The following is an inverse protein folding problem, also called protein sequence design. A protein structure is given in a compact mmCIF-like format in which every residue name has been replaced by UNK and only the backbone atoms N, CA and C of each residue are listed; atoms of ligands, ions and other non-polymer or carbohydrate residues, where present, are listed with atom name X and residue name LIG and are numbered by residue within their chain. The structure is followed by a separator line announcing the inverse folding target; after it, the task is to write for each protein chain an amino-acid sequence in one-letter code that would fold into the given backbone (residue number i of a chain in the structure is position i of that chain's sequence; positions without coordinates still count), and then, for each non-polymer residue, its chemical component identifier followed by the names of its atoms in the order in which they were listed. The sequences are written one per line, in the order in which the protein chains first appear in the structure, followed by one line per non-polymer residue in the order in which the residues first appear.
data_IF_425146744381
#
_entry.id   IF_425146744381
#
_cell.length_a   1.000
_cell.length_b   1.000
_cell.length_c   1.000
_cell.angle_alpha   90.00
_cell.angle_beta   90.00
_cell.angle_gamma   90.00
#
_symmetry.space_group_name_H-M   'P 1'
#
loop_
_entity.id
_entity.type
_entity.pdbx_description
1 polymer ?
#
# COMPACT_ATOMS: atom_id res chain seq x y z
N UNK A 1 17.54 5.15 4.56
CA UNK A 1 17.41 3.89 4.28
C UNK A 1 18.60 2.82 4.58
N UNK A 2 18.33 2.05 5.54
CA UNK A 2 19.36 0.74 6.18
C UNK A 2 20.12 -0.63 4.67
N UNK A 3 18.94 -0.92 4.44
CA UNK A 3 18.63 -1.78 3.46
C UNK A 3 17.66 -2.67 3.66
N UNK A 4 17.60 -3.73 3.01
CA UNK A 4 16.30 -4.95 2.98
C UNK A 4 16.75 -6.18 3.55
N UNK A 5 17.92 -6.33 4.70
CA UNK A 5 18.72 -7.26 4.92
C UNK A 5 17.58 -8.44 6.08
N UNK A 6 17.20 -7.79 6.62
CA UNK A 6 15.32 -7.66 7.51
C UNK A 6 14.80 -6.82 7.54
N UNK A 7 13.61 -6.85 8.41
CA UNK A 7 12.54 -6.48 8.07
C UNK A 7 12.95 -5.34 9.20
N UNK A 8 13.54 -5.15 10.14
CA UNK A 8 14.34 -4.07 11.01
C UNK A 8 14.66 -2.86 10.14
N UNK A 9 15.77 -3.68 9.11
CA UNK A 9 16.49 -2.90 8.12
C UNK A 9 15.57 -1.90 7.30
N UNK A 10 14.82 -2.51 6.66
CA UNK A 10 13.74 -1.82 5.86
C UNK A 10 13.11 -1.30 6.32
N UNK A 11 12.40 -1.09 7.70
CA UNK A 11 11.82 0.12 8.41
C UNK A 11 12.38 1.40 8.83
N UNK A 12 14.38 0.23 9.27
CA UNK A 12 14.84 2.10 9.80
C UNK A 12 14.90 3.53 9.42
N UNK A 13 14.58 4.13 9.47
CA UNK A 13 15.14 5.58 9.42
C UNK A 13 14.11 5.86 7.61
N UNK A 14 12.54 5.22 7.64
CA UNK A 14 11.39 5.70 7.07
C UNK A 14 10.33 6.66 7.24
N UNK A 15 9.67 6.57 6.34
CA UNK A 15 8.80 7.73 6.71
C UNK A 15 7.75 7.57 8.08
N UNK A 16 7.09 7.94 8.98
CA UNK A 16 6.90 7.18 10.08
C UNK A 16 5.62 6.76 10.06
N UNK A 17 4.58 6.84 9.07
CA UNK A 17 3.70 6.28 8.49
C UNK A 17 3.67 5.25 8.34
N UNK A 18 4.83 4.37 7.64
CA UNK A 18 5.23 3.46 7.64
C UNK A 18 4.46 2.11 8.68
N UNK A 19 5.29 2.88 9.99
CA UNK A 19 4.80 2.38 11.53
C UNK A 19 3.58 2.41 11.84
N UNK A 20 2.82 2.88 11.09
CA UNK A 20 1.20 2.77 11.23
C UNK A 20 0.45 2.39 10.25
N UNK A 21 0.67 1.96 9.11
CA UNK A 21 0.67 0.95 7.97
C UNK A 21 1.06 -0.56 8.55
N UNK A 22 2.22 -0.90 8.86
CA UNK A 22 2.46 -1.67 9.09
C UNK A 22 2.99 -1.91 10.28
N UNK A 23 2.63 -3.16 10.63
CA UNK A 23 3.14 -3.80 11.99
C UNK A 23 4.51 -4.15 12.20
N UNK A 24 4.99 -3.65 13.23
CA UNK A 24 6.96 -3.54 13.22
C UNK A 24 7.12 -3.49 14.96
N UNK A 25 8.62 -4.01 15.12
CA UNK A 25 9.22 -3.65 16.42
C UNK A 25 9.01 -1.92 16.38
N UNK A 26 9.13 -1.03 15.70
CA UNK A 26 9.17 0.04 15.75
C UNK A 26 7.48 0.35 16.30
N UNK A 27 6.77 -0.52 16.31
CA UNK A 27 5.36 0.22 16.99
C UNK A 27 5.36 0.39 18.33
N UNK A 28 4.89 1.83 18.88
CA UNK A 28 5.15 2.02 20.57
C UNK A 28 4.48 0.66 21.28
N UNK A 29 5.42 0.13 21.66
CA UNK A 29 4.89 -0.94 22.88
C UNK A 29 5.09 -0.95 24.21
N UNK A 30 4.83 -1.49 25.69
CA UNK A 30 5.56 -1.49 26.67
C UNK A 30 5.23 -3.09 26.44
N UNK A 31 6.88 -3.26 27.44
CA UNK A 31 6.68 -4.70 28.23
C UNK A 31 6.45 -5.09 29.11
N UNK A 32 6.03 -6.21 29.67
CA UNK A 32 5.10 -6.52 31.09
C UNK A 32 6.65 -7.05 31.80
N UNK A 33 6.34 -7.34 33.11
CA UNK A 33 6.96 -8.19 33.64
C UNK A 33 7.40 -9.59 33.30
N UNK A 34 5.89 -10.09 32.80
CA UNK A 34 6.29 -11.28 32.29
C UNK A 34 6.99 -11.55 30.83
N UNK A 35 7.75 -10.23 30.23
CA UNK A 35 8.36 -10.50 28.86
C UNK A 35 7.38 -10.33 27.80
N UNK A 36 5.95 -10.03 28.31
CA UNK A 36 4.73 -10.15 27.09
C UNK A 36 5.00 -8.36 26.26
N UNK A 37 4.92 -8.38 25.23
CA UNK A 37 4.84 -6.51 24.74
C UNK A 37 3.35 -6.74 24.14
N UNK A 38 3.23 -5.20 24.72
CA UNK A 38 1.25 -4.49 24.47
C UNK A 38 1.46 -3.43 23.98
N UNK A 39 0.90 -3.47 22.82
CA UNK A 39 0.90 -1.94 22.24
C UNK A 39 0.09 -1.50 22.87
N UNK A 40 0.85 -0.25 22.70
CA UNK A 40 0.03 1.39 23.39
C UNK A 40 -0.65 1.67 22.02
N UNK A 41 -2.32 1.54 22.15
CA UNK A 41 -2.68 1.87 21.14
C UNK A 41 -3.30 3.08 21.79
N UNK A 42 -3.51 3.44 22.64
CA UNK A 42 -4.02 4.18 23.26
C UNK A 42 -5.61 4.21 24.06
N UNK A 43 -6.28 3.10 23.86
CA UNK A 43 -7.28 1.69 23.71
C UNK A 43 -7.20 1.60 24.93
N UNK A 44 -8.50 1.07 25.48
CA UNK A 44 -8.41 -0.07 26.68
C UNK A 44 -7.84 -1.27 26.66
N UNK A 45 -7.99 -2.04 25.36
CA UNK A 45 -7.93 -3.11 24.93
C UNK A 45 -6.26 -2.97 24.35
N UNK A 46 -5.44 -3.47 24.86
CA UNK A 46 -4.59 -3.87 24.14
C UNK A 46 -3.60 -5.34 23.90
N UNK A 47 -3.45 -5.37 22.47
CA UNK A 47 -2.71 -6.40 21.87
C UNK A 47 -1.90 -7.10 22.23
N UNK A 48 -1.58 -8.31 23.28
CA UNK A 48 -0.42 -8.70 23.82
C UNK A 48 0.13 -9.70 22.50
N UNK A 49 1.41 -9.52 22.57
CA UNK A 49 2.53 -10.00 22.13
C UNK A 49 3.52 -11.25 22.50
N UNK A 50 3.33 -12.66 22.96
CA UNK A 50 4.65 -13.22 23.44
C UNK A 50 6.04 -12.71 22.85
N UNK A 51 6.81 -13.07 24.06
CA UNK A 51 8.59 -12.67 23.47
C UNK A 51 8.70 -13.32 22.70
N UNK A 52 7.93 -13.89 21.69
CA UNK A 52 9.03 -14.86 20.91
C UNK A 52 8.63 -14.58 19.46
N UNK A 53 7.36 -13.66 19.32
CA UNK A 53 6.73 -13.18 18.45
C UNK A 53 7.08 -11.27 18.13
N UNK A 54 7.92 -12.19 16.69
CA UNK A 54 8.18 -10.31 16.13
C UNK A 54 7.34 -9.46 15.67
N UNK A 55 7.07 -8.75 16.11
CA UNK A 55 6.09 -7.86 15.61
C UNK A 55 6.09 -7.35 14.18
N UNK A 56 4.96 -7.61 13.24
CA UNK A 56 5.24 -7.27 11.62
C UNK A 56 5.50 -8.44 10.82
N UNK A 57 6.08 -9.71 11.47
CA UNK A 57 6.43 -10.73 10.78
C UNK A 57 5.49 -12.01 10.68
N UNK A 58 4.58 -12.04 10.27
CA UNK A 58 3.59 -13.19 10.21
C UNK A 58 3.81 -13.31 8.75
N UNK A 59 4.70 -14.71 8.69
CA UNK A 59 4.67 -14.99 7.39
C UNK A 59 4.39 -16.87 8.02
N UNK A 60 3.23 -16.97 7.33
CA UNK A 60 3.19 -18.44 8.22
C UNK A 60 3.21 -19.71 6.86
N UNK A 61 3.52 -20.38 7.23
CA UNK A 61 4.08 -21.49 5.86
C UNK A 61 2.72 -21.80 5.19
N UNK A 62 1.76 -21.48 4.91
CA UNK A 62 0.82 -21.86 4.22
C UNK A 62 -0.54 -20.49 4.22
N UNK A 63 -0.86 -19.90 2.88
CA UNK A 63 -1.82 -18.82 2.79
C UNK A 63 -2.77 -19.32 3.23
N UNK A 64 -3.14 -18.52 4.54
CA UNK A 64 -4.57 -18.73 5.38
C UNK A 64 -5.00 -17.73 6.13
N UNK A 65 -5.97 -17.88 6.62
CA UNK A 65 -7.16 -16.48 7.37
C UNK A 65 -6.02 -16.13 8.24
N UNK A 66 -4.63 -16.51 8.41
CA UNK A 66 -3.73 -16.00 9.71
C UNK A 66 -2.33 -15.57 9.16
N UNK A 67 -2.26 -15.82 7.88
CA UNK A 67 -0.81 -15.35 7.27
C UNK A 67 -1.26 -14.12 6.49
N UNK A 68 0.07 -13.56 6.59
CA UNK A 68 -0.33 -12.28 4.92
C UNK A 68 0.13 -13.02 3.92
N UNK A 69 0.13 -12.83 2.58
CA UNK A 69 0.89 -13.09 1.31
C UNK A 69 1.91 -12.77 0.95
N UNK A 70 2.01 -11.51 2.09
CA UNK A 70 3.37 -10.27 1.20
C UNK A 70 4.60 -10.87 2.09
N UNK A 71 4.26 -11.11 3.21
CA UNK A 71 5.51 -11.06 4.75
C UNK A 71 5.00 -9.93 5.75
N UNK A 72 4.25 -8.85 5.05
CA UNK A 72 4.24 -7.76 5.47
C UNK A 72 2.58 -7.57 6.05
N UNK A 73 2.73 -7.13 7.69
CA UNK A 73 1.15 -7.45 8.00
C UNK A 73 0.51 -5.92 8.26
N UNK A 74 -0.13 -5.62 7.67
CA UNK A 74 -1.00 -4.40 7.78
C UNK A 74 -2.20 -4.33 9.27
N UNK A 75 -1.81 -2.95 9.57
CA UNK A 75 -2.43 -2.51 10.76
C UNK A 75 -3.67 -1.20 10.59
N UNK A 76 -3.22 -0.68 9.34
CA UNK A 76 -4.11 0.38 9.37
C UNK A 76 -5.66 -0.58 9.22
N UNK A 77 -6.48 0.37 9.76
CA UNK A 77 -8.14 0.09 9.52
C UNK A 77 -8.31 -1.15 10.71
N UNK A 78 -7.57 -1.40 11.40
CA UNK A 78 -7.46 -2.67 12.51
C UNK A 78 -7.86 -1.63 13.54
N UNK A 79 -9.09 -2.33 14.15
CA UNK A 79 -9.48 -1.60 15.44
C UNK A 79 -8.30 -2.35 16.32
N UNK A 80 -7.94 -1.29 17.21
CA UNK A 80 -7.26 -1.33 18.62
C UNK A 80 -7.81 -2.11 19.68
N UNK A 81 -8.75 -2.46 20.09
CA UNK A 81 -9.56 -2.99 20.73
C UNK A 81 -9.72 -4.04 20.46
N UNK A 82 -9.61 -5.31 20.80
CA UNK A 82 -9.77 -6.37 20.77
C UNK A 82 -11.00 -7.43 20.69
N UNK A 83 -11.57 -6.57 21.50
CA UNK A 83 -13.11 -7.32 21.83
C UNK A 83 -13.83 -6.87 20.27
N UNK A 84 -13.30 -5.90 19.46
CA UNK A 84 -13.67 -5.50 18.52
C UNK A 84 -13.65 -6.27 17.25
N UNK A 85 -12.25 -6.64 17.31
CA UNK A 85 -11.34 -7.53 16.42
C UNK A 85 -11.78 -9.26 16.48
N UNK A 86 -12.40 -9.37 17.76
CA UNK A 86 -12.62 -10.55 17.99
C UNK A 86 -14.30 -11.28 17.59
N UNK A 87 -15.21 -9.56 17.14
CA UNK A 87 -16.59 -9.58 17.16
C UNK A 87 -16.66 -9.99 15.87
N UNK A 88 -16.56 -11.27 14.64
CA UNK A 88 -16.64 -11.47 13.68
C UNK A 88 -18.21 -10.99 13.51
N UNK A 89 -18.61 -10.50 12.48
CA UNK A 89 -19.99 -9.98 12.00
C UNK A 89 -20.70 -8.63 13.06
N UNK A 90 -20.34 -8.83 14.03
CA UNK A 90 -20.50 -7.98 14.84
C UNK A 90 -20.20 -6.66 15.13
N UNK A 91 -19.03 -6.33 14.72
CA UNK A 91 -17.85 -5.50 15.01
C UNK A 91 -18.68 -4.21 14.85
N UNK A 92 -18.95 -3.05 15.85
CA UNK A 92 -19.47 -1.60 15.87
C UNK A 92 -18.04 -0.48 15.47
N UNK A 93 -16.85 -1.48 15.05
CA UNK A 93 -15.74 -0.26 14.52
C UNK A 93 -16.76 0.37 13.42
N UNK A 94 -16.68 1.88 13.78
CA UNK A 94 -16.89 2.91 12.54
C UNK A 94 -15.85 2.68 11.55
N UNK A 95 -16.05 2.54 10.07
CA UNK A 95 -15.53 3.01 8.84
C UNK A 95 -15.53 4.62 8.74
N UNK A 96 -14.41 4.77 8.21
CA UNK A 96 -14.57 6.45 7.51
C UNK A 96 -14.84 6.15 6.47
N UNK A 97 -15.64 7.14 5.61
CA UNK A 97 -16.06 7.06 4.45
C UNK A 97 -15.23 8.47 3.58
N UNK A 98 -14.74 9.28 4.27
CA UNK A 98 -13.77 10.19 4.49
C UNK A 98 -13.06 11.21 5.27
N UNK A 99 -11.91 11.64 4.76
CA UNK A 99 -11.29 12.27 6.01
C UNK A 99 -10.56 13.24 5.35
N UNK A 100 -9.78 14.03 5.93
CA UNK A 100 -9.60 15.39 5.67
C UNK A 100 -8.22 15.69 4.89
N UNK A 101 -7.70 14.34 5.70
CA UNK A 101 -6.37 14.10 4.47
C UNK A 101 -6.55 14.07 3.26
N UNK A 102 -7.62 13.51 2.67
CA UNK A 102 -8.31 13.35 0.99
C UNK A 102 -8.31 14.60 0.67
N UNK A 103 -9.05 15.61 1.56
CA UNK A 103 -9.76 16.91 1.04
C UNK A 103 -8.14 17.52 0.66
N UNK A 104 -6.74 18.02 1.83
CA UNK A 104 -6.00 18.69 1.79
C UNK A 104 -5.47 18.33 0.48
N UNK A 105 -4.92 16.26 -0.04
CA UNK A 105 -4.35 15.72 -1.28
C UNK A 105 -5.02 16.39 -2.13
N UNK A 106 -6.42 16.57 -2.28
CA UNK A 106 -6.90 16.92 -3.79
C UNK A 106 -6.68 18.21 -3.85
N UNK A 107 -6.94 19.06 -2.70
CA UNK A 107 -6.59 20.59 -2.96
C UNK A 107 -5.13 20.84 -3.54
N UNK A 108 -4.18 20.15 -2.83
CA UNK A 108 -2.74 20.53 -3.26
C UNK A 108 -2.31 20.12 -4.67
N UNK A 109 -3.28 18.56 -4.99
CA UNK A 109 -2.60 17.85 -6.24
C UNK A 109 -3.46 19.00 -7.44
N UNK A 110 -4.97 19.46 -7.45
CA UNK A 110 -5.56 20.19 -8.02
C UNK A 110 -4.43 21.59 -8.50
N UNK A 111 -4.04 22.41 -7.41
CA UNK A 111 -3.07 23.41 -7.75
C UNK A 111 -2.25 23.60 -8.42
N UNK A 112 -1.79 22.27 -8.00
CA UNK A 112 -0.43 22.15 -8.63
C UNK A 112 -0.47 21.65 -10.28
N UNK A 113 -1.39 21.06 -10.23
CA UNK A 113 -2.13 20.80 -11.69
C UNK A 113 -2.20 22.27 -13.01
N UNK A 114 -2.71 23.27 -11.91
CA UNK A 114 -3.23 24.20 -12.54
C UNK A 114 -2.15 24.95 -12.78
N UNK A 115 -0.86 24.67 -12.09
CA UNK A 115 0.60 25.64 -11.99
C UNK A 115 0.33 26.76 -10.93
N UNK A 116 -0.82 26.79 -9.68
CA UNK A 116 -1.48 27.56 -8.79
C UNK A 116 -0.51 27.30 -7.59
N UNK A 117 0.63 25.87 -7.67
CA UNK A 117 0.95 25.23 -6.20
C UNK A 117 1.99 26.44 -5.53
N UNK A 118 1.50 27.70 -4.82
CA UNK A 118 2.85 28.15 -3.89
C UNK A 118 2.98 27.65 -2.17
N UNK A 119 3.70 28.24 -1.83
CA UNK A 119 4.11 27.30 -0.39
C UNK A 119 2.95 27.60 0.51
N UNK A 120 2.76 28.72 0.31
CA UNK A 120 1.38 28.71 1.28
C UNK A 120 0.29 27.50 1.05
N UNK A 121 -0.20 27.39 -0.31
CA UNK A 121 -0.61 25.96 -0.39
C UNK A 121 -0.33 24.71 -0.05
N UNK A 122 1.05 24.78 -0.11
CA UNK A 122 1.93 23.47 0.45
C UNK A 122 1.66 22.94 2.12
N UNK A 123 2.00 24.56 2.95
CA UNK A 123 1.90 24.66 4.28
C UNK A 123 0.45 24.92 4.66
N UNK A 124 -0.89 24.78 3.69
CA UNK A 124 -1.88 24.59 4.44
C UNK A 124 -2.59 23.28 4.30
N UNK A 125 -1.89 22.50 3.48
CA UNK A 125 -2.14 20.97 2.79
C UNK A 125 -1.32 20.32 3.16
N UNK A 126 -0.41 19.66 2.42
CA UNK A 126 0.73 18.67 2.48
C UNK A 126 1.38 18.84 4.08
N UNK A 127 2.10 19.75 4.15
CA UNK A 127 2.92 20.72 5.57
C UNK A 127 1.77 19.87 6.52
N UNK A 128 0.71 20.32 7.00
CA UNK A 128 -0.07 19.72 7.75
C UNK A 128 0.15 18.50 7.97
N UNK A 129 -0.40 17.72 6.73
CA UNK A 129 0.56 16.21 7.24
C UNK A 129 1.49 15.67 7.44
N UNK A 130 2.68 16.34 6.87
CA UNK A 130 3.83 16.10 7.43
C UNK A 130 4.13 16.87 8.99
N UNK A 131 4.02 17.67 9.52
CA UNK A 131 3.66 18.25 10.86
C UNK A 131 3.07 16.87 11.70
N UNK A 132 1.81 16.48 11.40
CA UNK A 132 1.33 15.53 11.86
C UNK A 132 2.56 14.18 12.94
N UNK A 133 3.58 13.87 11.57
CA UNK A 133 4.40 13.05 11.59
C UNK A 133 5.80 13.22 11.71
N UNK A 134 5.77 14.56 12.10
CA UNK A 134 7.49 15.48 12.43
C UNK A 134 8.71 15.29 10.85
N UNK A 135 7.58 15.48 9.92
CA UNK A 135 7.89 14.83 8.43
C UNK A 135 8.86 16.49 8.24
N UNK A 136 9.87 16.42 7.51
CA UNK A 136 10.24 17.88 6.92
C UNK A 136 9.45 18.21 5.81
N UNK A 137 9.16 19.43 5.87
CA UNK A 137 8.06 20.74 4.88
C UNK A 137 8.66 19.69 3.84
N UNK A 138 7.44 19.73 2.66
CA UNK A 138 7.73 20.29 1.15
C UNK A 138 7.81 21.51 1.23
N UNK A 139 8.56 21.60 -0.25
CA UNK A 139 8.93 23.34 -0.70
C UNK A 139 8.14 23.07 -2.04
N UNK A 140 8.18 24.35 -2.89
CA UNK A 140 7.81 24.31 -4.27
C UNK A 140 8.58 24.05 -5.31
N UNK A 141 10.19 23.97 -4.72
CA UNK A 141 11.22 23.59 -5.46
C UNK A 141 11.82 22.22 -5.16
N UNK A 142 11.55 20.85 -4.79
CA UNK A 142 11.81 19.79 -4.18
C UNK A 142 12.67 19.19 -5.28
N UNK A 143 13.90 19.05 -3.82
CA UNK A 143 14.76 17.88 -4.62
C UNK A 143 14.27 16.76 -5.66
N UNK A 144 14.89 16.38 -7.21
CA UNK A 144 14.18 15.49 -7.46
C UNK A 144 14.48 14.05 -6.59
N UNK A 145 13.60 12.88 -7.16
CA UNK A 145 14.10 11.50 -6.44
C UNK A 145 14.52 10.95 -7.74
N UNK A 146 16.43 10.42 -6.81
CA UNK A 146 17.04 10.08 -7.12
C UNK A 146 16.41 8.61 -7.99
N UNK A 147 15.32 7.54 -7.55
CA UNK A 147 14.74 6.76 -7.74
C UNK A 147 13.69 6.83 -8.40
N UNK A 148 13.37 7.90 -8.80
CA UNK A 148 12.19 8.14 -9.40
C UNK A 148 10.66 6.89 -10.09
N UNK A 149 9.52 6.64 -9.73
CA UNK A 149 8.89 5.53 -10.43
C UNK A 149 8.68 6.43 -11.50
N UNK A 150 8.67 4.95 -12.60
CA UNK A 150 7.78 5.45 -14.14
C UNK A 150 6.86 5.66 -13.99
N UNK A 151 6.22 6.65 -14.71
CA UNK A 151 4.84 6.96 -14.73
C UNK A 151 4.43 6.90 -16.12
N UNK A 152 5.22 6.38 -17.25
CA UNK A 152 5.18 6.50 -18.13
C UNK A 152 4.91 7.71 -19.54
N UNK A 153 5.06 8.68 -18.63
CA UNK A 153 5.41 9.81 -19.02
C UNK A 153 6.05 10.73 -18.06
N UNK A 154 6.63 12.63 -18.38
CA UNK A 154 7.32 13.16 -16.97
C UNK A 154 5.92 14.32 -16.99
N UNK A 155 6.63 14.52 -15.44
CA UNK A 155 6.09 15.01 -14.43
C UNK A 155 7.02 15.83 -13.75
N UNK A 156 6.41 17.11 -12.97
CA UNK A 156 7.51 18.04 -11.96
C UNK A 156 7.31 17.57 -10.63
N UNK A 157 8.79 17.53 -10.96
CA UNK A 157 9.23 16.79 -9.01
C UNK A 157 8.35 17.38 -8.01
N UNK A 158 7.56 18.61 -8.36
CA UNK A 158 6.70 19.19 -7.15
C UNK A 158 5.58 18.03 -7.28
N UNK A 159 4.90 18.10 -8.67
CA UNK A 159 3.97 16.77 -8.48
C UNK A 159 4.22 15.34 -8.42
N UNK A 160 5.13 15.23 -8.39
CA UNK A 160 5.49 13.62 -8.15
C UNK A 160 5.76 13.72 -6.58
N UNK A 161 6.09 14.53 -5.82
CA UNK A 161 5.93 14.68 -4.54
C UNK A 161 4.52 14.25 -4.02
N UNK A 162 3.74 15.15 -4.69
CA UNK A 162 2.59 15.75 -4.35
C UNK A 162 1.51 14.30 -4.45
N UNK A 163 1.75 13.54 -5.49
CA UNK A 163 1.32 12.53 -6.08
C UNK A 163 1.81 11.00 -5.04
N UNK A 164 3.38 11.40 -4.23
CA UNK A 164 3.60 10.32 -3.64
C UNK A 164 3.35 10.32 -2.00
N UNK A 165 2.95 12.38 -1.52
CA UNK A 165 2.24 11.99 -0.37
C UNK A 165 0.86 11.17 -0.30
N UNK A 166 -0.12 11.67 -1.84
CA UNK A 166 -0.85 10.89 -1.44
C UNK A 166 -1.06 9.54 -1.42
N UNK A 167 0.11 8.71 -1.83
CA UNK A 167 0.15 7.36 -1.83
C UNK A 167 0.62 6.95 -0.50
N UNK A 168 1.10 7.35 -0.45
CA UNK A 168 1.61 7.14 1.13
C UNK A 168 0.75 7.57 2.96
N UNK A 169 0.14 8.78 2.55
CA UNK A 169 -1.04 9.22 3.70
C UNK A 169 -2.56 8.20 3.12
N UNK A 170 -2.81 8.06 1.72
CA UNK A 170 -4.22 6.96 1.71
C UNK A 170 -3.74 5.83 1.68
N UNK A 171 -2.26 5.25 1.69
CA UNK A 171 -2.13 3.71 1.45
C UNK A 171 -2.98 2.47 2.33
N UNK A 172 -3.76 1.74 1.83
CA UNK A 172 -4.61 0.83 2.55
C UNK A 172 -6.20 1.23 1.98
N UNK A 173 -6.18 2.31 2.16
CA UNK A 173 -7.99 3.24 2.03
C UNK A 173 -8.62 2.92 0.47
N UNK A 174 -8.08 1.95 -0.54
CA UNK A 174 -8.43 2.05 -1.48
C UNK A 174 -8.37 2.78 -2.98
N UNK A 175 -7.92 3.85 -2.77
CA UNK A 175 -7.61 5.03 -3.75
C UNK A 175 -6.84 4.59 -5.11
N UNK A 176 -5.42 3.83 -4.60
CA UNK A 176 -4.61 3.52 -5.59
C UNK A 176 -5.12 3.20 -6.82
N UNK A 177 -5.88 2.48 -7.26
CA UNK A 177 -6.09 1.88 -8.43
C UNK A 177 -6.90 3.52 -9.39
N UNK A 178 -7.74 4.07 -8.69
CA UNK A 178 -8.18 5.17 -9.42
C UNK A 178 -7.43 6.21 -9.66
N UNK A 179 -6.14 6.43 -8.47
CA UNK A 179 -5.52 7.38 -8.79
C UNK A 179 -4.41 7.19 -9.99
N UNK A 180 -4.24 5.52 -10.26
CA UNK A 180 -3.01 5.07 -11.25
C UNK A 180 -4.36 5.80 -13.25
N UNK A 181 -5.28 5.42 -12.56
CA UNK A 181 -6.40 5.13 -13.79
C UNK A 181 -6.78 6.70 -14.37
N UNK A 182 -7.04 7.58 -13.28
CA UNK A 182 -6.96 9.34 -13.44
C UNK A 182 -5.76 9.89 -13.92
N UNK A 183 -4.67 9.16 -13.40
CA UNK A 183 -3.32 10.20 -14.01
C UNK A 183 -2.94 9.22 -15.50
N UNK A 184 -3.26 8.39 -15.93
CA UNK A 184 -2.82 7.71 -16.95
C UNK A 184 -1.67 7.20 -16.81
N UNK A 185 -1.58 6.56 -15.77
CA UNK A 185 -0.26 5.90 -15.20
C UNK A 185 0.30 4.76 -15.01
N UNK A 186 -0.67 4.09 -15.60
CA UNK A 186 -0.83 2.45 -15.78
C UNK A 186 0.72 2.04 -15.92
N UNK A 187 1.82 2.56 -16.24
CA UNK A 187 3.32 1.95 -16.53
C UNK A 187 3.56 1.29 -14.91
N UNK A 188 3.00 1.81 -13.99
CA UNK A 188 3.33 1.51 -12.58
C UNK A 188 3.14 0.60 -12.54
N UNK A 189 2.24 -0.46 -13.03
CA UNK A 189 2.06 -1.41 -12.90
C UNK A 189 2.58 -2.66 -13.35
N UNK A 190 3.82 -1.76 -14.25
CA UNK A 190 4.74 -2.98 -14.77
C UNK A 190 5.93 -2.96 -13.68
N UNK A 191 6.03 -1.97 -12.63
CA UNK A 191 7.07 -2.02 -11.41
C UNK A 191 6.93 -3.07 -11.01
N UNK A 192 7.93 -4.31 -10.97
CA UNK A 192 8.34 -5.62 -10.45
C UNK A 192 8.10 -5.71 -8.92
N UNK A 193 8.25 -4.08 -8.31
CA UNK A 193 7.56 -3.83 -6.37
C UNK A 193 6.70 -4.04 -6.19
N UNK A 194 5.36 -3.98 -7.21
CA UNK A 194 4.07 -4.21 -7.15
C UNK A 194 3.87 -5.71 -7.16
N UNK A 195 4.35 -6.55 -7.34
CA UNK A 195 3.89 -7.64 -6.90
C UNK A 195 5.18 -8.65 -6.47
N UNK A 196 5.79 -8.03 -5.94
CA UNK A 196 7.34 -8.91 -4.90
C UNK A 196 6.52 -8.30 -3.25
N UNK A 197 6.69 -9.73 -2.77
CA UNK A 197 6.37 -9.48 -1.17
C UNK A 197 8.20 -9.32 -0.42
N UNK A 198 8.18 -9.57 0.74
CA UNK A 198 9.25 -9.03 1.54
C UNK A 198 10.33 -10.24 1.03
N UNK A 199 11.53 -9.29 1.23
CA UNK A 199 12.97 -10.20 1.10
C UNK A 199 12.85 -11.28 1.86
N UNK A 200 13.71 -11.93 1.22
CA UNK A 200 14.06 -13.42 2.08
C UNK A 200 15.14 -13.76 2.02
N UNK A 201 16.05 -13.07 2.88
CA UNK A 201 17.23 -13.45 2.85
C UNK A 201 17.78 -14.68 4.17
N UNK A 202 18.99 -14.56 4.69
CA UNK A 202 19.23 -15.74 5.66
C UNK A 202 19.15 -15.79 6.84
N UNK A 203 19.17 -13.96 7.25
CA UNK A 203 18.56 -13.86 8.52
C UNK A 203 17.13 -13.97 8.55
N UNK A 204 16.18 -13.26 7.41
CA UNK A 204 14.86 -13.45 7.63
C UNK A 204 14.44 -15.30 8.05
N UNK A 205 15.16 -15.59 7.09
CA UNK A 205 15.02 -17.42 7.05
C UNK A 205 15.03 -18.12 8.79
N UNK A 206 16.23 -17.58 9.63
CA UNK A 206 16.40 -17.89 10.33
C UNK A 206 15.53 -17.32 11.76
N UNK A 207 14.39 -16.68 11.24
CA UNK A 207 13.39 -15.69 12.62
C UNK A 207 12.00 -16.98 12.10
N UNK A 208 12.42 -17.34 11.15
CA UNK A 208 11.21 -18.81 11.03
C UNK A 208 11.18 -20.23 11.08
N UNK A 209 10.09 -20.91 10.81
CA UNK A 209 10.10 -22.43 10.89
C UNK A 209 10.46 -22.90 9.25
N UNK A 210 11.75 -24.14 9.07
CA UNK A 210 12.11 -23.94 8.34
C UNK A 210 10.84 -24.22 7.13
N UNK A 211 9.84 -25.01 7.50
CA UNK A 211 8.66 -25.38 6.24
C UNK A 211 8.02 -23.86 5.80
N UNK A 212 8.89 -22.54 6.30
CA UNK A 212 7.62 -21.40 6.10
C UNK A 212 8.81 -21.29 4.34
N UNK A 213 9.67 -21.98 4.34
CA UNK A 213 10.39 -21.67 2.89
C UNK A 213 11.21 -22.82 2.40
N UNK A 214 10.70 -23.97 3.00
CA UNK A 214 11.01 -25.23 2.43
C UNK A 214 10.03 -26.30 2.28
N UNK A 215 10.41 -27.50 1.28
CA UNK A 215 9.26 -28.52 1.52
C UNK A 215 7.72 -27.85 0.25
N UNK A 216 6.83 -28.84 0.01
CA UNK A 216 5.71 -28.71 -0.27
C UNK A 216 4.59 -27.82 -0.03
N UNK A 217 4.84 -27.43 1.23
CA UNK A 217 4.07 -26.41 1.74
C UNK A 217 4.51 -25.08 1.87
N UNK A 218 5.78 -24.92 2.02
CA UNK A 218 6.68 -23.52 1.60
C UNK A 218 6.15 -22.24 1.04
N UNK A 219 6.44 -21.41 0.96
CA UNK A 219 6.25 -19.90 0.51
C UNK A 219 6.31 -20.03 -1.09
N UNK A 220 5.84 -19.55 -2.27
CA UNK A 220 6.38 -19.42 -3.39
C UNK A 220 7.90 -18.25 -3.17
N UNK A 221 8.43 -18.65 -3.92
CA UNK A 221 10.04 -17.74 -3.75
C UNK A 221 9.76 -16.86 -5.16
N UNK A 222 10.71 -15.74 -5.69
CA UNK A 222 10.88 -15.39 -6.98
C UNK A 222 12.01 -14.79 -6.79
N UNK A 223 12.95 -15.12 -7.68
CA UNK A 223 14.63 -14.08 -7.96
C UNK A 223 14.20 -13.24 -8.94
N UNK A 224 14.64 -11.87 -8.43
CA UNK A 224 14.57 -10.83 -8.91
C UNK A 224 15.80 -9.74 -8.86
N UNK A 225 16.98 -9.56 -9.95
CA UNK A 225 17.65 -8.39 -9.89
C UNK A 225 19.40 -9.14 -8.31
N UNK A 226 18.84 -10.46 -8.56
CA UNK A 226 19.97 -11.65 -7.81
C UNK A 226 19.67 -11.43 -6.22
N UNK A 227 18.58 -11.29 -6.17
CA UNK A 227 17.42 -11.09 -4.38
C UNK A 227 16.16 -11.62 -4.74
N UNK A 228 15.94 -12.88 -3.65
CA UNK A 228 15.05 -13.19 -3.70
C UNK A 228 13.79 -12.29 -2.50
N UNK A 229 12.64 -12.88 -3.12
CA UNK A 229 11.55 -12.66 -2.64
C UNK A 229 10.35 -13.28 -2.75
N UNK A 230 9.79 -13.27 -1.43
CA UNK A 230 8.24 -13.68 -1.86
C UNK A 230 7.44 -13.51 -2.86
N UNK A 231 6.95 -14.41 -3.82
CA UNK A 231 5.81 -14.51 -4.65
C UNK A 231 4.53 -14.35 -3.94
N UNK A 232 3.87 -12.83 -4.02
CA UNK A 232 2.38 -13.28 -3.72
C UNK A 232 1.79 -13.67 -4.71
N UNK A 233 1.44 -13.93 -5.83
CA UNK A 233 1.04 -14.44 -6.72
C UNK A 233 1.48 -16.06 -7.21
N UNK A 234 0.91 -17.18 -6.78
CA UNK A 234 1.62 -18.35 -7.18
C UNK A 234 0.60 -18.54 -8.66
N UNK A 235 1.39 -19.21 -9.33
CA UNK A 235 0.76 -19.57 -10.62
C UNK A 235 0.79 -18.87 -11.97
N UNK A 236 0.05 -19.46 -13.11
CA UNK A 236 0.28 -18.82 -14.38
C UNK A 236 0.30 -17.24 -14.71
N UNK A 237 -0.54 -16.85 -14.02
CA UNK A 237 -1.27 -15.48 -13.79
C UNK A 237 0.10 -14.07 -14.07
N UNK A 238 1.48 -14.37 -13.39
CA UNK A 238 2.50 -13.85 -13.20
C UNK A 238 3.92 -14.64 -13.94
N UNK A 239 3.84 -14.47 -14.66
CA UNK A 239 5.56 -15.28 -15.49
C UNK A 239 6.31 -14.47 -15.49
N UNK A 240 7.20 -15.15 -15.81
CA UNK A 240 8.51 -14.60 -15.12
C UNK A 240 8.97 -13.21 -16.16
N UNK A 241 8.23 -13.00 -17.54
CA UNK A 241 8.25 -11.35 -17.95
C UNK A 241 7.46 -9.94 -17.22
N UNK A 242 7.14 -10.80 -16.17
CA UNK A 242 6.15 -9.72 -14.97
C UNK A 242 4.75 -9.26 -15.90
N UNK A 243 4.13 -8.38 -15.22
CA UNK A 243 3.05 -7.42 -16.07
C UNK A 243 3.17 -6.74 -16.88
N UNK A 244 2.61 -6.04 -18.37
CA UNK A 244 2.62 -5.30 -19.37
C UNK A 244 1.36 -4.81 -19.76
N UNK A 245 1.62 -3.36 -19.87
CA UNK A 245 0.77 -2.50 -19.81
C UNK A 245 0.81 -1.94 -21.18
N UNK A 246 -0.15 -2.43 -21.62
CA UNK A 246 -0.63 -1.98 -23.81
C UNK A 246 -1.42 -0.62 -23.92
N UNK A 247 -0.75 0.03 -24.41
CA UNK A 247 -1.32 2.03 -24.48
C UNK A 247 -2.83 1.37 -25.36
N UNK A 248 -3.91 2.40 -24.98
CA UNK A 248 -5.49 1.86 -25.42
C UNK A 248 -5.94 0.70 -24.57
N UNK A 249 -5.55 0.49 -24.07
CA UNK A 249 -6.12 -1.28 -22.81
C UNK A 249 -7.40 -0.78 -23.12
N UNK A 250 -8.08 -1.84 -23.29
CA UNK A 250 -9.95 -1.69 -23.30
C UNK A 250 -10.22 -1.19 -21.48
N UNK A 251 -9.11 -2.06 -20.83
CA UNK A 251 -9.43 -2.02 -19.42
C UNK A 251 -9.32 -0.17 -18.69
N UNK A 252 -9.06 0.40 -19.80
CA UNK A 252 -9.28 2.09 -19.42
C UNK A 252 -10.83 2.65 -18.81
N UNK A 253 -11.11 2.05 -19.53
CA UNK A 253 -13.42 2.09 -19.78
C UNK A 253 -13.45 0.65 -19.51
N UNK A 254 -14.50 0.92 -18.07
CA UNK A 254 -15.71 -0.43 -18.15
C UNK A 254 -16.69 -0.52 -19.26
N UNK A 255 -16.82 -1.55 -19.53
CA UNK A 255 -17.75 -1.95 -20.74
C UNK A 255 -19.20 -1.29 -20.04
N UNK A 256 -20.02 -0.85 -20.81
CA UNK A 256 -21.07 -0.78 -20.57
C UNK A 256 -21.79 -2.02 -20.32
N UNK A 257 -23.04 -2.01 -19.65
CA UNK A 257 -23.42 -3.56 -19.34
C UNK A 257 -24.45 -4.02 -20.71
N UNK A 258 -24.79 -4.87 -21.16
CA UNK A 258 -25.29 -4.73 -22.39
C UNK A 258 -27.12 -4.85 -22.19
N UNK A 259 -27.53 -4.81 -21.06
CA UNK A 259 -29.20 -4.79 -20.97
C UNK A 259 -29.17 -3.14 -21.23
N UNK A 260 -28.08 -2.45 -20.70
CA UNK A 260 -28.32 -1.37 -20.66
C UNK A 260 -28.07 -0.73 -22.08
N UNK A 261 -27.18 -1.13 -23.20
CA UNK A 261 -27.66 -0.91 -24.48
C UNK A 261 -29.00 -1.21 -25.16
N UNK A 262 -29.30 -2.89 -24.46
CA UNK A 262 -30.68 -2.91 -25.02
C UNK A 262 -31.55 -2.32 -24.81
N UNK A 263 -31.72 -1.50 -23.38
CA UNK A 263 -32.75 -0.52 -22.88
C UNK A 263 -32.36 0.39 -23.98
N UNK A 264 -31.67 1.23 -24.10
CA UNK A 264 -31.43 2.32 -24.76
C UNK A 264 -31.75 2.33 -26.21
N UNK A 265 -31.55 0.98 -26.62
CA UNK A 265 -31.73 1.22 -28.29
C UNK A 265 -33.51 0.83 -27.91
N UNK A 266 -34.14 0.03 -27.27
CA UNK A 266 -35.52 0.27 -27.35
C UNK A 266 -36.51 1.39 -27.04
N UNK A 267 -35.81 2.33 -26.66
CA UNK A 267 -36.11 3.69 -26.39
C UNK A 267 -35.71 4.64 -27.40
N UNK A 268 -35.21 4.21 -28.60
CA UNK A 268 -34.87 5.15 -29.74
C UNK A 268 -33.61 5.87 -29.63
N UNK A 269 -32.76 5.32 -28.50
CA UNK A 269 -31.30 6.32 -28.41
C UNK A 269 -30.35 4.84 -28.33
N UNK A 270 -29.50 5.36 -29.36
CA UNK A 270 -28.29 4.26 -29.40
C UNK A 270 -27.03 4.53 -28.65
N UNK A 271 -27.23 3.95 -27.46
CA UNK A 271 -25.74 3.90 -26.32
C UNK A 271 -24.95 3.01 -27.19
N UNK A 272 -23.49 2.98 -27.68
CA UNK A 272 -22.39 2.78 -27.95
C UNK A 272 -21.63 1.93 -27.03
N UNK A 273 -21.01 1.09 -27.14
CA UNK A 273 -19.98 0.39 -26.29
C UNK A 273 -18.87 0.99 -26.49
N UNK A 274 -18.40 0.96 -24.84
CA UNK A 274 -16.78 1.66 -24.90
C UNK A 274 -15.52 1.00 -25.88
N UNK A 275 -14.98 1.70 -26.27
CA UNK A 275 -13.80 0.93 -27.28
C UNK A 275 -13.19 -0.62 -26.56
N UNK A 276 -13.30 -1.47 -27.58
CA UNK A 276 -12.36 -2.68 -27.41
C UNK A 276 -13.44 -3.70 -26.37
N UNK A 277 -14.76 -3.25 -26.27
CA UNK A 277 -15.60 -4.01 -25.57
C UNK A 277 -16.95 -4.23 -26.60
N UNK A 278 -16.85 -4.38 -28.07
CA UNK A 278 -17.68 -4.28 -28.59
C UNK A 278 -18.43 -6.07 -28.89
#
# INVERSE_FOLDING_TARGET
YKGDETLDDEMANRDPRMYQIIDSKYRPYTVKSNGMRVVNSGIDDKKEFSPSEEPGTNVHSAPGLTGTATGYSPIKLVSASQSQQDAVKTSSYDWFVFRYAEILLIYAEAKCELGECTQAVLDETINKLRDRVEMKHLTVSPVADLNPVDYGYSITPLLYEIRRERRIELALEGFRYDDIMRWNAMKLFENPKTYLGMRVTDKVKALYQPEVFEGSTARDLIEYNGKTYIRMYSGKSLNEAGRKWTGNDKRLYYPIPTSQITLSASHGSLLKQNPGWE
#
